data_IF_048564172398
#
_entry.id   IF_048564172398
#
_cell.length_a   1.000
_cell.length_b   1.000
_cell.length_c   1.000
_cell.angle_alpha   90.00
_cell.angle_beta   90.00
_cell.angle_gamma   90.00
#
_symmetry.space_group_name_H-M   'P 1'
#
loop_
_entity.id
_entity.type
_entity.pdbx_description
1 polymer ?
#
# COMPACT_ATOMS: atom_id res chain seq x y z
N UNK A 1 -19.67 8.07 16.63
CA UNK A 1 -20.31 7.97 15.76
C UNK A 1 -21.30 6.47 16.17
N UNK A 2 -22.35 7.10 15.01
CA UNK A 2 -23.35 6.17 15.24
C UNK A 2 -23.49 4.87 14.26
N UNK A 3 -24.11 3.92 15.22
CA UNK A 3 -23.50 2.39 14.88
C UNK A 3 -24.04 2.60 13.09
N UNK A 4 -23.13 1.90 12.06
CA UNK A 4 -23.98 1.74 10.96
C UNK A 4 -25.14 0.41 11.36
N UNK A 5 -26.19 0.24 10.94
CA UNK A 5 -27.34 -0.89 10.60
C UNK A 5 -26.55 -1.40 9.24
N UNK A 6 -26.50 -2.89 9.53
CA UNK A 6 -26.28 -3.76 8.59
C UNK A 6 -25.36 -5.14 8.70
N UNK A 7 -25.09 -5.73 7.93
CA UNK A 7 -24.26 -7.10 7.99
C UNK A 7 -22.94 -6.79 7.44
N UNK A 8 -22.17 -7.10 8.35
CA UNK A 8 -21.14 -7.60 7.96
C UNK A 8 -20.56 -8.41 6.76
N UNK A 9 -19.67 -7.60 5.47
CA UNK A 9 -20.30 -8.21 4.32
C UNK A 9 -19.40 -9.50 4.17
N UNK A 10 -18.61 -9.75 5.16
CA UNK A 10 -17.38 -10.99 5.21
C UNK A 10 -18.49 -12.11 5.73
N UNK A 11 -19.25 -11.94 6.40
CA UNK A 11 -20.36 -12.97 6.77
C UNK A 11 -21.25 -13.31 5.89
N UNK A 12 -21.73 -12.98 4.69
CA UNK A 12 -22.74 -13.02 4.27
C UNK A 12 -21.72 -13.12 2.48
N UNK A 13 -20.72 -13.44 2.50
CA UNK A 13 -19.56 -13.12 1.48
C UNK A 13 -20.18 -14.47 0.57
N UNK A 14 -20.24 -15.83 1.38
CA UNK A 14 -20.08 -17.09 0.80
C UNK A 14 -21.17 -17.55 0.27
N UNK A 15 -22.24 -17.00 0.56
CA UNK A 15 -23.61 -16.81 0.51
C UNK A 15 -24.09 -16.29 -0.46
N UNK A 16 -23.56 -15.56 -0.77
CA UNK A 16 -24.02 -14.28 -2.29
C UNK A 16 -24.36 -15.06 -3.63
N UNK A 17 -25.43 -14.84 -3.76
CA UNK A 17 -25.75 -15.10 -5.33
C UNK A 17 -25.35 -13.99 -6.12
N UNK A 18 -24.79 -14.85 -7.60
CA UNK A 18 -24.22 -13.91 -8.67
C UNK A 18 -25.04 -12.38 -8.31
N UNK A 19 -26.42 -12.34 -8.32
CA UNK A 19 -27.12 -10.94 -8.39
C UNK A 19 -26.93 -10.30 -7.37
N UNK A 20 -26.40 -10.91 -6.02
CA UNK A 20 -26.29 -10.09 -5.17
C UNK A 20 -24.79 -9.53 -5.25
N UNK A 21 -23.91 -10.59 -6.01
CA UNK A 21 -22.47 -9.90 -6.21
C UNK A 21 -22.59 -8.52 -7.03
N UNK A 22 -23.44 -9.48 -8.48
CA UNK A 22 -23.51 -8.12 -9.33
C UNK A 22 -23.63 -6.44 -8.99
N UNK A 23 -24.87 -6.84 -8.11
CA UNK A 23 -25.80 -5.12 -6.99
C UNK A 23 -24.57 -4.71 -6.36
N UNK A 24 -23.47 -5.47 -5.45
CA UNK A 24 -22.70 -5.18 -4.51
C UNK A 24 -21.47 -4.54 -5.62
N UNK A 25 -21.31 -5.17 -6.54
CA UNK A 25 -19.93 -4.20 -7.25
C UNK A 25 -20.58 -3.22 -8.30
N UNK A 26 -21.74 -2.82 -8.51
CA UNK A 26 -22.61 -2.07 -9.46
C UNK A 26 -22.28 -0.79 -8.18
N UNK A 27 -22.67 -1.39 -6.89
CA UNK A 27 -22.54 0.07 -5.54
C UNK A 27 -21.70 0.72 -5.34
N UNK A 28 -20.52 -0.49 -5.42
CA UNK A 28 -19.41 0.34 -5.13
C UNK A 28 -18.42 1.30 -5.98
N UNK A 29 -19.05 0.58 -7.24
CA UNK A 29 -18.76 1.92 -8.33
C UNK A 29 -19.22 2.88 -8.43
N UNK A 30 -20.68 2.78 -8.34
CA UNK A 30 -21.77 4.14 -8.31
C UNK A 30 -20.99 5.15 -6.85
N UNK A 31 -20.70 4.63 -5.92
CA UNK A 31 -20.03 5.44 -4.87
C UNK A 31 -18.67 6.26 -5.27
N UNK A 32 -17.75 4.90 -5.58
CA UNK A 32 -16.15 5.77 -6.32
C UNK A 32 -16.64 6.65 -7.06
N UNK A 33 -17.44 6.89 -7.97
CA UNK A 33 -18.11 7.11 -9.24
C UNK A 33 -18.48 8.80 -8.60
N UNK A 34 -19.05 9.31 -7.65
CA UNK A 34 -19.76 10.27 -6.60
C UNK A 34 -18.34 10.66 -6.53
N UNK A 35 -17.32 9.91 -5.79
CA UNK A 35 -16.08 10.57 -4.93
C UNK A 35 -15.07 11.37 -6.48
N UNK A 36 -15.00 10.28 -7.37
CA UNK A 36 -14.55 10.94 -8.96
C UNK A 36 -14.98 11.95 -9.33
N UNK A 37 -16.03 12.02 -9.09
CA UNK A 37 -16.80 13.52 -9.66
C UNK A 37 -17.03 14.54 -9.08
N UNK A 38 -16.07 14.58 -7.56
CA UNK A 38 -16.50 15.68 -6.53
C UNK A 38 -15.42 16.47 -7.13
N UNK A 39 -15.30 17.59 -7.26
CA UNK A 39 -14.46 18.51 -8.42
C UNK A 39 -13.55 19.38 -6.78
N UNK A 40 -12.50 18.35 -5.90
CA UNK A 40 -12.01 19.06 -4.83
C UNK A 40 -10.77 20.08 -5.39
N UNK A 41 -10.66 20.93 -5.27
CA UNK A 41 -9.43 22.27 -5.71
C UNK A 41 -8.26 21.56 -4.74
N UNK A 42 -7.82 21.16 -3.84
CA UNK A 42 -6.91 21.18 -3.27
C UNK A 42 -6.92 19.67 -2.32
N UNK A 43 -5.62 19.28 -2.26
CA UNK A 43 -5.20 18.05 -1.52
C UNK A 43 -4.98 18.25 -0.37
N UNK A 44 -5.72 17.51 0.44
CA UNK A 44 -5.72 17.20 1.95
C UNK A 44 -7.18 16.98 3.15
N UNK A 45 -7.65 17.13 4.03
CA UNK A 45 -8.56 16.79 4.91
C UNK A 45 -9.75 17.84 4.87
N UNK A 46 -11.21 16.97 5.03
CA UNK A 46 -12.26 17.90 4.69
C UNK A 46 -12.27 18.17 6.68
N UNK A 47 -12.50 19.91 6.40
CA UNK A 47 -13.12 20.63 8.12
C UNK A 47 -14.22 21.34 7.82
N UNK A 48 -15.06 21.21 9.09
CA UNK A 48 -15.78 22.51 9.28
C UNK A 48 -14.83 23.53 9.56
N UNK A 49 -15.48 24.66 8.32
CA UNK A 49 -14.40 25.94 8.67
C UNK A 49 -14.27 26.52 10.31
N UNK A 50 -15.17 26.24 10.94
CA UNK A 50 -14.84 26.39 12.23
C UNK A 50 -14.01 26.22 13.31
N UNK A 51 -13.64 24.70 12.86
CA UNK A 51 -12.97 23.98 13.87
C UNK A 51 -11.79 24.54 13.51
N UNK A 52 -10.76 25.28 12.38
CA UNK A 52 -9.38 25.56 12.33
C UNK A 52 -8.95 26.81 11.74
N UNK A 53 -8.06 27.28 11.68
CA UNK A 53 -7.63 28.61 11.98
C UNK A 53 -7.70 29.30 9.97
N UNK A 54 -8.48 30.39 9.93
CA UNK A 54 -8.80 30.80 8.20
C UNK A 54 -7.23 30.67 7.44
N UNK A 55 -6.10 30.76 7.83
CA UNK A 55 -4.81 30.41 7.30
C UNK A 55 -4.62 29.40 6.68
N UNK A 56 -5.16 28.02 7.45
CA UNK A 56 -5.37 26.73 7.28
C UNK A 56 -6.20 26.34 6.16
N UNK A 57 -7.13 27.34 5.77
CA UNK A 57 -8.28 26.89 5.20
C UNK A 57 -8.38 27.12 3.38
N UNK A 58 -8.16 25.98 2.79
CA UNK A 58 -7.94 26.03 1.15
C UNK A 58 -9.61 26.14 0.80
N UNK A 59 -10.12 26.49 -0.56
CA UNK A 59 -11.58 26.16 -0.64
C UNK A 59 -11.58 24.82 -0.80
N UNK A 60 -12.85 24.39 -0.72
CA UNK A 60 -13.49 22.89 -1.18
C UNK A 60 -13.48 22.69 -2.40
N UNK A 61 -14.47 23.61 -3.39
CA UNK A 61 -14.51 23.27 -4.92
C UNK A 61 -13.74 24.44 -5.50
N UNK A 62 -13.64 24.62 -7.33
CA UNK A 62 -12.95 25.63 -7.56
C UNK A 62 -14.52 27.24 -7.55
N UNK A 63 -15.55 26.30 -7.45
CA UNK A 63 -16.76 27.61 -7.85
C UNK A 63 -17.21 26.58 -6.54
N UNK A 64 -17.61 27.83 -5.63
CA UNK A 64 -18.26 28.21 -4.17
C UNK A 64 -19.76 27.58 -4.22
N UNK A 65 -19.84 26.36 -3.58
CA UNK A 65 -21.21 25.85 -3.53
C UNK A 65 -21.51 26.11 -2.27
N UNK A 66 -22.89 25.62 -1.82
CA UNK A 66 -23.52 25.93 -0.80
C UNK A 66 -22.77 25.50 0.39
N UNK A 67 -22.12 24.05 0.32
CA UNK A 67 -20.88 23.17 0.99
C UNK A 67 -19.90 23.77 1.39
N UNK A 68 -19.68 24.73 0.64
CA UNK A 68 -18.21 25.44 0.63
C UNK A 68 -18.64 26.95 1.70
N UNK A 69 -19.75 27.23 2.18
CA UNK A 69 -20.06 27.42 3.26
C UNK A 69 -19.97 27.12 4.55
N UNK A 70 -19.54 25.77 4.76
CA UNK A 70 -19.74 25.00 5.66
C UNK A 70 -18.01 24.33 6.23
N UNK A 71 -17.44 23.93 4.82
CA UNK A 71 -16.05 23.18 4.70
C UNK A 71 -15.30 23.27 3.76
N UNK A 72 -14.17 23.24 4.58
CA UNK A 72 -13.00 23.63 3.24
C UNK A 72 -12.02 22.47 3.57
N UNK A 73 -10.91 22.41 2.58
CA UNK A 73 -9.82 21.85 2.88
C UNK A 73 -8.88 22.34 3.32
N UNK A 74 -8.28 21.36 4.50
CA UNK A 74 -6.97 21.78 5.40
C UNK A 74 -6.10 21.12 5.41
N UNK A 75 -5.13 20.77 6.20
CA UNK A 75 -3.97 19.86 6.54
C UNK A 75 -4.55 18.64 6.38
N UNK A 76 -3.67 18.12 5.98
CA UNK A 76 -4.32 16.39 5.74
C UNK A 76 -3.70 15.66 7.40
N UNK A 77 -5.47 14.81 7.73
CA UNK A 77 -5.29 14.18 8.83
C UNK A 77 -4.57 12.07 8.39
N UNK A 78 -4.43 12.60 6.80
CA UNK A 78 -3.35 11.30 7.08
C UNK A 78 -2.72 10.75 7.84
N UNK A 79 -2.88 9.48 8.41
CA UNK A 79 -2.28 8.98 9.35
C UNK A 79 -0.23 8.90 9.34
N UNK A 80 0.03 8.70 8.16
CA UNK A 80 1.30 8.75 7.70
C UNK A 80 2.24 9.97 7.82
N UNK A 81 1.35 11.03 7.77
CA UNK A 81 2.06 12.47 8.28
C UNK A 81 1.98 12.83 9.56
N UNK A 82 1.32 11.57 10.51
CA UNK A 82 1.58 11.71 11.97
C UNK A 82 1.93 10.56 12.79
N UNK A 83 2.59 9.37 12.32
CA UNK A 83 2.72 8.39 12.78
C UNK A 83 3.24 8.64 13.80
N UNK A 84 3.62 8.45 14.99
CA UNK A 84 5.11 8.16 15.96
C UNK A 84 5.59 9.77 15.69
N UNK A 85 6.85 10.14 15.61
CA UNK A 85 7.74 10.91 15.68
C UNK A 85 7.75 11.93 14.51
N UNK A 86 6.77 11.74 13.73
CA UNK A 86 6.87 12.66 12.81
C UNK A 86 5.30 13.80 12.91
N UNK A 87 4.31 13.19 14.49
CA UNK A 87 3.09 14.31 14.77
C UNK A 87 4.44 15.50 15.82
N UNK A 88 5.88 15.36 15.96
CA UNK A 88 6.24 16.34 16.93
C UNK A 88 6.64 17.04 15.77
N UNK A 89 6.99 16.83 14.18
CA UNK A 89 7.49 17.47 13.23
C UNK A 89 7.09 19.17 12.77
N UNK A 90 8.25 20.23 12.73
CA UNK A 90 7.55 21.69 12.42
C UNK A 90 7.55 21.32 11.15
N UNK A 91 6.27 20.36 10.06
CA UNK A 91 6.43 20.52 8.78
C UNK A 91 5.00 21.32 8.14
N UNK A 92 5.06 21.14 6.65
CA UNK A 92 3.67 21.95 5.90
C UNK A 92 2.94 20.75 5.75
N UNK A 93 1.92 20.33 6.28
CA UNK A 93 1.28 19.55 6.57
C UNK A 93 -0.68 19.53 5.34
N UNK A 94 -0.07 20.67 4.51
CA UNK A 94 -1.38 21.35 3.51
C UNK A 94 -2.03 22.66 4.05
N UNK A 95 -3.29 23.07 3.78
CA UNK A 95 -3.62 22.05 2.51
C UNK A 95 -2.65 22.45 1.37
N UNK A 96 -2.56 21.36 0.35
CA UNK A 96 -1.89 21.64 -1.13
C UNK A 96 -2.71 22.13 -2.28
N UNK A 97 -2.35 23.67 -3.18
CA UNK A 97 -3.62 23.60 -4.34
C UNK A 97 -2.60 22.53 -5.71
N UNK A 98 -1.38 22.93 -5.45
CA UNK A 98 -0.91 21.93 -5.89
C UNK A 98 -0.43 20.90 -6.08
N UNK A 99 -0.90 19.61 -6.48
CA UNK A 99 -0.40 18.41 -6.94
C UNK A 99 0.42 17.78 -6.35
N UNK A 100 1.71 18.77 -7.04
CA UNK A 100 3.37 18.64 -7.23
C UNK A 100 3.69 18.78 -5.75
N UNK A 101 3.43 20.05 -4.62
CA UNK A 101 3.67 20.60 -3.87
C UNK A 101 3.06 19.24 -2.69
N UNK A 102 2.22 18.53 -2.65
CA UNK A 102 1.77 17.74 -2.06
C UNK A 102 2.66 16.23 -2.01
N UNK A 103 3.36 16.07 -2.99
CA UNK A 103 4.51 14.81 -3.08
C UNK A 103 5.87 15.42 -2.61
N UNK A 104 6.24 16.46 -3.10
CA UNK A 104 7.21 16.99 -2.39
C UNK A 104 6.84 16.71 -1.01
N UNK A 105 6.12 17.69 -0.47
CA UNK A 105 5.56 17.20 0.97
C UNK A 105 6.01 15.91 1.68
N UNK A 106 5.32 15.10 0.44
CA UNK A 106 5.47 13.30 1.62
C UNK A 106 7.24 13.20 1.38
N UNK A 107 7.56 13.46 0.47
CA UNK A 107 9.42 13.03 0.61
C UNK A 107 9.99 14.14 1.67
N UNK A 108 9.50 15.01 2.26
CA UNK A 108 10.21 16.40 2.58
C UNK A 108 10.01 15.97 4.48
N UNK A 109 8.89 15.31 4.53
CA UNK A 109 8.37 14.75 5.48
C UNK A 109 9.44 13.99 5.54
N UNK A 110 9.48 12.27 5.30
CA UNK A 110 10.29 11.66 5.33
C UNK A 110 12.11 12.11 5.60
N UNK A 111 12.50 13.33 4.98
CA UNK A 111 13.86 14.15 5.38
C UNK A 111 13.59 14.61 6.33
N UNK A 112 13.02 15.35 6.75
CA UNK A 112 13.01 16.04 8.09
C UNK A 112 13.13 14.72 9.24
N UNK A 113 12.34 14.16 8.81
CA UNK A 113 11.80 12.99 10.15
C UNK A 113 13.61 12.07 10.87
N UNK A 114 14.22 12.17 8.91
CA UNK A 114 15.88 11.50 8.89
C UNK A 114 16.53 12.36 9.66
N UNK A 115 16.62 13.74 9.70
CA UNK A 115 17.59 15.35 10.28
C UNK A 115 17.28 14.92 11.42
N UNK A 116 15.95 14.84 11.94
CA UNK A 116 15.63 14.90 13.17
C UNK A 116 16.14 13.37 14.74
N UNK A 117 15.77 12.64 13.83
CA UNK A 117 15.77 11.19 14.78
C UNK A 117 16.31 10.05 13.96
N UNK A 118 16.81 10.23 12.64
CA UNK A 118 17.46 9.24 12.12
C UNK A 118 18.67 8.61 12.89
N UNK A 119 18.79 7.56 12.72
CA UNK A 119 19.88 6.79 13.57
C UNK A 119 20.63 5.86 12.48
N UNK A 120 21.87 5.75 12.87
CA UNK A 120 21.99 4.52 11.84
C UNK A 120 21.55 3.48 12.37
N UNK A 121 20.99 2.60 11.27
CA UNK A 121 20.04 1.55 11.10
C UNK A 121 21.28 1.07 10.77
N UNK A 122 21.37 -0.05 12.27
CA UNK A 122 22.36 -1.20 12.16
C UNK A 122 21.54 -2.18 11.05
N UNK A 123 22.13 -2.91 9.73
CA UNK A 123 21.37 -4.26 9.08
C UNK A 123 20.37 -4.92 9.89
N UNK A 124 19.32 -4.85 10.91
CA UNK A 124 18.82 -5.97 11.00
C UNK A 124 18.15 -7.18 9.88
N UNK A 125 18.50 -7.91 10.00
CA UNK A 125 17.57 -9.15 9.51
C UNK A 125 15.94 -9.60 10.15
N UNK A 126 14.83 -9.22 9.31
CA UNK A 126 15.18 -9.60 8.12
C UNK A 126 15.00 -8.72 6.92
N UNK A 127 14.81 -7.21 7.15
CA UNK A 127 14.33 -6.57 6.18
C UNK A 127 15.50 -5.46 5.41
N UNK A 128 17.01 -5.80 6.10
CA UNK A 128 17.83 -4.63 5.28
C UNK A 128 18.72 -5.21 4.21
N UNK A 129 19.47 -6.51 4.46
CA UNK A 129 20.43 -6.88 3.94
C UNK A 129 21.17 -8.28 5.06
N UNK A 130 22.11 -9.32 4.19
CA UNK A 130 22.52 -10.34 4.70
C UNK A 130 23.90 -9.58 6.39
N UNK A 131 24.23 -8.46 5.93
CA UNK A 131 25.37 -7.89 6.78
C UNK A 131 24.66 -6.07 6.87
N UNK A 132 25.92 -5.24 7.69
CA UNK A 132 25.68 -4.01 8.05
C UNK A 132 26.58 -3.08 6.73
N UNK A 133 25.41 -2.26 6.47
CA UNK A 133 25.96 -0.92 5.87
C UNK A 133 25.52 0.45 6.00
N UNK A 134 25.56 1.80 5.53
CA UNK A 134 25.02 3.20 5.51
C UNK A 134 24.45 3.25 4.04
N UNK A 135 23.71 4.31 3.86
CA UNK A 135 23.20 4.47 2.73
C UNK A 135 22.48 5.83 2.66
N UNK A 136 22.98 6.94 2.05
CA UNK A 136 22.52 8.37 1.80
C UNK A 136 21.10 9.06 1.26
N UNK A 137 20.34 9.94 1.33
CA UNK A 137 18.94 10.10 0.42
C UNK A 137 19.41 11.39 -0.44
N UNK A 138 19.11 11.01 -1.59
CA UNK A 138 18.86 12.24 -2.04
C UNK A 138 17.87 11.93 -3.42
N UNK A 139 16.65 12.80 -3.89
CA UNK A 139 15.95 12.86 -4.92
C UNK A 139 14.40 12.65 -4.85
N UNK A 140 13.16 12.77 -5.63
CA UNK A 140 12.40 12.77 -6.46
C UNK A 140 10.89 12.71 -6.02
N UNK A 141 9.98 13.01 -7.27
CA UNK A 141 8.41 13.34 -7.00
C UNK A 141 7.72 12.90 -7.99
N UNK A 142 6.37 12.64 -8.23
CA UNK A 142 5.44 12.37 -9.12
C UNK A 142 3.86 12.70 -9.00
N UNK A 143 2.97 13.05 -9.78
CA UNK A 143 1.41 13.47 -9.40
C UNK A 143 0.30 12.40 -9.00
N UNK A 144 -0.88 13.22 -8.23
CA UNK A 144 -1.58 12.31 -6.98
C UNK A 144 -2.67 11.97 -7.51
N UNK A 145 -3.65 12.26 -8.81
CA UNK A 145 -4.06 11.81 -9.55
C UNK A 145 -4.40 10.01 -9.65
N UNK A 146 -3.02 9.54 -10.19
CA UNK A 146 -2.81 8.16 -10.35
C UNK A 146 -2.93 7.68 -8.41
N UNK A 147 -2.73 8.14 -7.65
CA UNK A 147 -2.42 7.43 -6.05
C UNK A 147 -3.83 6.36 -5.52
N UNK A 148 -5.09 7.22 -5.88
CA UNK A 148 -6.48 6.71 -5.22
C UNK A 148 -6.87 5.84 -6.66
N UNK A 149 -6.17 5.71 -8.01
CA UNK A 149 -6.71 4.71 -8.76
C UNK A 149 -6.31 3.10 -8.48
N UNK A 150 -7.04 2.57 -8.47
CA UNK A 150 -7.15 0.97 -8.39
C UNK A 150 -8.18 0.32 -8.24
N UNK A 151 -7.82 -1.03 -8.17
CA UNK A 151 -8.60 -1.69 -7.52
C UNK A 151 -8.76 -2.44 -6.12
N UNK A 152 -9.95 -2.50 -4.96
CA UNK A 152 -9.97 -2.40 -3.75
C UNK A 152 -9.53 -3.77 -3.89
N UNK A 153 -9.13 -4.02 -2.12
CA UNK A 153 -8.35 -5.49 -2.09
C UNK A 153 -9.51 -6.78 -2.37
N UNK A 154 -10.92 -6.06 -2.22
CA UNK A 154 -11.96 -7.06 -2.48
C UNK A 154 -12.25 -7.37 -3.91
N UNK A 155 -11.70 -6.67 -4.71
CA UNK A 155 -12.16 -6.79 -5.80
C UNK A 155 -11.01 -6.61 -7.43
N UNK A 156 -9.62 -6.86 -6.41
CA UNK A 156 -7.98 -7.06 -7.10
C UNK A 156 -8.21 -8.36 -7.95
N UNK A 157 -7.40 -8.75 -9.24
CA UNK A 157 -7.23 -9.98 -10.03
C UNK A 157 -7.15 -10.53 -9.06
N UNK A 158 -7.31 -11.66 -8.67
CA UNK A 158 -6.50 -12.65 -8.41
C UNK A 158 -5.56 -13.81 -8.84
N UNK A 159 -5.27 -12.94 -10.40
CA UNK A 159 -4.94 -14.24 -11.16
C UNK A 159 -3.63 -13.62 -11.30
N UNK A 160 -2.19 -13.98 -11.83
CA UNK A 160 -0.55 -14.13 -11.75
C UNK A 160 -0.48 -13.11 -13.08
N UNK A 161 -1.82 -13.15 -14.07
CA UNK A 161 -1.85 -12.31 -15.06
C UNK A 161 -3.43 -11.75 -15.28
N UNK A 162 -3.23 -10.59 -15.75
CA UNK A 162 -4.49 -9.68 -16.48
C UNK A 162 -4.85 -10.26 -17.49
N UNK A 163 -6.53 -11.08 -17.27
CA UNK A 163 -7.63 -11.18 -18.56
C UNK A 163 -7.22 -9.97 -19.51
N UNK A 164 -6.50 -10.70 -21.18
CA UNK A 164 -6.52 -9.58 -22.06
C UNK A 164 -7.86 -9.43 -22.39
N UNK A 165 -9.19 -10.29 -22.12
CA UNK A 165 -10.32 -10.45 -22.51
C UNK A 165 -11.52 -10.11 -21.53
N UNK A 166 -12.62 -9.83 -21.91
CA UNK A 166 -13.47 -9.06 -20.77
C UNK A 166 -14.88 -10.41 -21.14
N UNK A 167 -14.02 -11.93 -20.61
CA UNK A 167 -14.74 -13.16 -20.63
C UNK A 167 -15.19 -13.06 -19.18
N UNK A 168 -16.65 -13.47 -18.93
CA UNK A 168 -17.30 -13.81 -17.56
C UNK A 168 -16.09 -15.27 -16.86
N UNK A 169 -15.94 -15.26 -16.16
CA UNK A 169 -15.54 -16.01 -15.13
C UNK A 169 -15.99 -17.82 -15.69
N UNK A 170 -15.57 -18.97 -15.18
CA UNK A 170 -16.18 -19.88 -14.98
C UNK A 170 -15.59 -21.15 -14.30
N UNK A 171 -16.43 -22.06 -14.03
CA UNK A 171 -15.89 -22.88 -12.84
C UNK A 171 -15.02 -24.14 -13.49
N UNK A 172 -14.07 -24.29 -13.28
CA UNK A 172 -13.53 -25.55 -13.73
C UNK A 172 -14.36 -26.95 -14.13
N UNK A 173 -13.80 -27.24 -15.21
CA UNK A 173 -14.98 -28.52 -15.90
C UNK A 173 -14.92 -29.68 -15.29
N UNK A 174 -14.11 -29.82 -14.59
CA UNK A 174 -13.44 -31.20 -12.99
C UNK A 174 -14.91 -30.69 -11.88
N UNK A 175 -15.33 -29.57 -11.55
CA UNK A 175 -15.87 -29.08 -10.50
C UNK A 175 -16.70 -29.94 -9.27
N UNK A 176 -17.63 -30.35 -10.59
CA UNK A 176 -18.49 -31.95 -10.07
C UNK A 176 -17.98 -32.89 -9.61
N UNK A 177 -16.34 -33.23 -9.53
CA UNK A 177 -16.05 -34.32 -9.39
C UNK A 177 -14.85 -34.02 -8.04
N UNK A 178 -14.83 -32.52 -7.87
CA UNK A 178 -13.79 -32.21 -6.71
C UNK A 178 -14.27 -32.42 -5.05
N UNK A 179 -13.68 -32.91 -4.25
CA UNK A 179 -13.52 -33.05 -3.23
C UNK A 179 -13.81 -31.89 -2.47
N UNK A 180 -14.10 -31.85 -1.13
CA UNK A 180 -14.47 -30.94 -0.62
C UNK A 180 -13.61 -29.59 0.22
N UNK A 181 -12.54 -29.67 -0.10
CA UNK A 181 -11.91 -28.45 0.10
C UNK A 181 -11.28 -27.55 -1.22
N UNK A 182 -10.95 -28.72 -2.27
CA UNK A 182 -10.42 -28.28 -3.77
C UNK A 182 -11.89 -27.44 -4.08
N UNK A 183 -13.19 -28.26 -3.94
CA UNK A 183 -14.17 -27.64 -4.64
C UNK A 183 -14.66 -26.03 -3.80
N UNK A 184 -14.25 -25.80 -2.34
CA UNK A 184 -14.26 -24.62 -2.03
C UNK A 184 -12.80 -23.33 -2.38
N UNK A 185 -11.99 -24.12 -2.46
CA UNK A 185 -11.01 -23.28 -3.32
C UNK A 185 -11.40 -23.04 -4.63
N UNK A 186 -11.80 -24.34 -5.16
CA UNK A 186 -12.30 -23.49 -6.70
C UNK A 186 -13.57 -22.38 -6.70
N UNK A 187 -14.23 -22.19 -5.35
CA UNK A 187 -15.48 -21.49 -5.73
C UNK A 187 -15.01 -20.47 -5.16
N UNK A 188 -14.03 -20.25 -4.30
CA UNK A 188 -13.15 -18.70 -3.77
C UNK A 188 -12.81 -18.39 -4.58
N UNK A 189 -11.74 -18.86 -5.81
CA UNK A 189 -11.39 -18.15 -6.57
C UNK A 189 -11.99 -17.93 -7.36
N UNK A 190 -13.19 -18.87 -8.47
CA UNK A 190 -13.95 -18.07 -9.10
C UNK A 190 -15.24 -16.95 -8.72
N UNK A 191 -15.49 -17.00 -7.35
CA UNK A 191 -16.51 -16.26 -6.80
C UNK A 191 -15.23 -14.48 -6.74
N UNK A 192 -13.49 -14.42 -6.82
CA UNK A 192 -12.68 -13.07 -6.74
C UNK A 192 -12.76 -12.86 -8.01
N UNK A 193 -12.75 -14.11 -9.44
CA UNK A 193 -12.96 -13.86 -10.42
C UNK A 193 -13.84 -12.95 -10.97
N UNK A 194 -14.64 -13.64 -10.39
CA UNK A 194 -16.53 -12.84 -10.81
C UNK A 194 -16.55 -11.31 -10.59
N UNK A 195 -16.21 -11.25 -9.06
CA UNK A 195 -16.11 -9.58 -8.72
C UNK A 195 -15.21 -8.90 -9.18
N UNK A 196 -14.05 -8.82 -9.66
CA UNK A 196 -12.83 -8.47 -10.70
C UNK A 196 -13.66 -8.53 -11.59
N UNK A 197 -14.42 -9.27 -12.31
CA UNK A 197 -14.82 -9.24 -13.60
C UNK A 197 -16.42 -7.73 -13.44
N UNK A 198 -17.06 -8.15 -12.96
CA UNK A 198 -18.06 -7.29 -12.66
C UNK A 198 -17.21 -6.03 -12.38
N UNK A 199 -16.29 -5.55 -11.35
CA UNK A 199 -15.87 -4.67 -11.09
C UNK A 199 -15.59 -4.00 -12.35
N UNK A 200 -14.58 -4.28 -12.95
CA UNK A 200 -14.15 -3.78 -14.25
C UNK A 200 -15.11 -3.83 -15.18
N UNK A 201 -16.49 -4.02 -15.35
CA UNK A 201 -17.31 -3.59 -16.48
C UNK A 201 -18.05 -2.43 -16.03
N UNK A 202 -18.58 -2.57 -14.60
CA UNK A 202 -18.63 -1.57 -14.03
C UNK A 202 -17.71 -0.29 -13.79
N UNK A 203 -16.62 -0.02 -13.41
CA UNK A 203 -15.98 0.99 -13.46
C UNK A 203 -15.33 1.02 -14.98
N UNK A 204 -15.43 0.52 -15.72
CA UNK A 204 -15.31 1.06 -17.29
C UNK A 204 -16.68 1.38 -18.17
N UNK A 205 -17.68 1.39 -17.66
CA UNK A 205 -19.09 1.51 -17.69
C UNK A 205 -19.89 2.81 -17.51
N UNK A 206 -19.31 3.23 -15.98
CA UNK A 206 -19.88 3.98 -15.32
C UNK A 206 -18.93 5.10 -14.33
N UNK A 207 -17.93 4.52 -14.60
CA UNK A 207 -16.85 5.29 -13.82
C UNK A 207 -15.34 5.71 -14.67
N UNK A 208 -15.54 6.40 -16.32
CA UNK A 208 -15.15 6.19 -17.07
C UNK A 208 -13.56 7.37 -17.00
N UNK A 209 -13.55 8.27 -15.75
CA UNK A 209 -12.29 8.85 -15.18
C UNK A 209 -11.47 7.90 -14.52
N UNK A 210 -12.14 6.86 -13.65
CA UNK A 210 -11.66 5.98 -13.39
C UNK A 210 -10.58 5.15 -13.89
N UNK A 211 -11.47 4.62 -15.17
CA UNK A 211 -10.83 3.46 -16.35
C UNK A 211 -10.08 4.34 -17.13
N UNK A 212 -9.76 5.58 -17.23
CA UNK A 212 -8.74 6.73 -17.91
C UNK A 212 -7.45 6.38 -17.10
N UNK A 213 -7.53 6.61 -15.68
CA UNK A 213 -6.69 6.53 -14.81
C UNK A 213 -5.66 5.24 -14.79
N UNK A 214 -6.87 3.71 -14.86
CA UNK A 214 -6.40 2.58 -14.96
C UNK A 214 -5.82 2.37 -16.09
N UNK A 215 -6.00 3.13 -17.15
CA UNK A 215 -4.92 2.59 -18.60
C UNK A 215 -4.05 3.80 -18.64
N UNK A 216 -3.40 4.21 -17.60
CA UNK A 216 -1.76 4.53 -17.66
C UNK A 216 -1.00 3.33 -17.81
N UNK A 217 -0.28 3.06 -18.82
CA UNK A 217 0.90 2.09 -17.84
C UNK A 217 1.93 1.83 -17.30
N UNK A 218 1.82 3.01 -16.65
CA UNK A 218 2.85 3.71 -15.56
C UNK A 218 2.05 3.89 -14.52
N UNK A 219 0.97 3.74 -14.14
CA UNK A 219 0.24 4.33 -12.96
C UNK A 219 0.55 3.27 -12.26
N UNK A 220 0.67 1.87 -11.91
CA UNK A 220 1.28 1.05 -11.08
C UNK A 220 3.13 1.29 -10.32
N UNK A 221 3.89 1.86 -11.51
CA UNK A 221 5.14 1.87 -10.97
C UNK A 221 5.05 3.61 -10.18
N UNK A 222 3.80 4.82 -10.82
CA UNK A 222 3.95 5.85 -10.13
C UNK A 222 3.58 5.36 -8.50
N UNK A 223 2.33 4.83 -8.67
CA UNK A 223 2.00 4.68 -7.39
C UNK A 223 3.28 3.99 -6.56
N UNK A 224 3.55 2.92 -6.60
CA UNK A 224 4.88 2.41 -5.87
C UNK A 224 5.50 2.84 -5.48
N UNK A 225 6.33 4.30 -6.24
CA UNK A 225 7.08 4.99 -6.04
C UNK A 225 7.16 6.13 -5.27
N UNK A 226 5.54 6.63 -4.97
CA UNK A 226 5.33 7.84 -4.10
C UNK A 226 4.67 7.09 -2.21
N UNK A 227 4.12 5.75 -2.57
CA UNK A 227 4.28 5.10 -1.16
C UNK A 227 5.20 4.29 -0.40
N UNK A 228 6.45 4.14 -1.77
CA UNK A 228 8.15 3.74 -0.81
C UNK A 228 8.53 4.55 -0.75
N UNK A 229 8.15 6.47 -1.12
CA UNK A 229 8.72 7.71 -0.78
C UNK A 229 8.10 7.98 0.42
N UNK A 230 7.08 7.58 0.36
CA UNK A 230 6.18 7.81 1.65
C UNK A 230 6.19 7.63 2.68
N UNK A 231 7.01 6.48 3.12
CA UNK A 231 6.57 5.22 4.70
C UNK A 231 8.57 5.93 4.77
N UNK A 232 8.51 4.84 6.28
CA UNK A 232 9.33 4.94 6.86
C UNK A 232 10.08 4.26 6.20
N UNK A 233 11.82 4.21 5.89
CA UNK A 233 12.58 3.13 5.66
C UNK A 233 12.61 2.17 6.75
N UNK A 234 11.98 0.93 6.92
CA UNK A 234 12.18 -0.21 8.21
C UNK A 234 13.77 -0.08 7.89
N UNK A 235 14.54 0.07 8.16
CA UNK A 235 15.74 -0.14 8.25
C UNK A 235 16.52 -0.34 6.91
N UNK A 236 15.69 -0.43 5.59
CA UNK A 236 16.37 -0.49 4.22
C UNK A 236 15.98 0.06 3.27
N UNK A 237 16.65 0.83 2.25
CA UNK A 237 16.47 1.78 1.04
C UNK A 237 15.95 0.94 -0.27
N UNK A 238 16.10 -0.67 0.04
CA UNK A 238 15.75 -1.40 -0.84
C UNK A 238 14.57 -1.31 -1.78
N UNK A 239 13.82 -1.55 -1.38
CA UNK A 239 12.13 -0.89 -1.97
C UNK A 239 12.05 0.41 -2.97
N UNK A 240 12.63 1.52 -1.99
CA UNK A 240 12.74 3.08 -2.48
C UNK A 240 13.47 2.73 -4.01
N UNK A 241 15.04 1.98 -4.07
CA UNK A 241 15.51 2.06 -4.66
C UNK A 241 15.32 1.63 -6.21
N UNK A 242 14.74 -0.13 -5.54
CA UNK A 242 13.65 -0.76 -6.53
C UNK A 242 12.50 0.10 -7.13
N UNK A 243 12.35 0.97 -6.71
CA UNK A 243 10.84 1.78 -7.61
C UNK A 243 11.43 2.76 -8.24
N UNK A 244 12.88 3.83 -7.76
CA UNK A 244 13.48 4.84 -8.48
C UNK A 244 14.16 3.39 -9.81
N UNK A 245 14.59 2.61 -9.56
CA UNK A 245 15.57 1.80 -10.94
C UNK A 245 14.06 1.34 -11.87
N UNK A 246 13.00 1.22 -11.56
CA UNK A 246 11.94 1.05 -12.40
C UNK A 246 12.01 2.44 -12.91
N UNK A 247 11.58 3.79 -12.22
CA UNK A 247 10.86 4.83 -12.87
C UNK A 247 11.75 5.36 -13.85
N UNK A 248 13.23 5.24 -13.66
CA UNK A 248 14.25 5.40 -14.70
C UNK A 248 14.03 4.63 -15.78
N UNK A 249 13.75 3.13 -16.07
CA UNK A 249 13.36 2.73 -17.34
C UNK A 249 12.11 3.21 -17.78
N UNK A 250 11.12 3.57 -16.83
CA UNK A 250 9.71 4.37 -17.29
C UNK A 250 9.65 5.57 -17.81
N UNK A 251 11.29 6.41 -17.16
CA UNK A 251 11.35 7.86 -17.56
C UNK A 251 11.00 8.28 -18.97
N UNK A 252 11.29 7.96 -20.26
CA UNK A 252 10.77 8.10 -21.43
C UNK A 252 10.06 8.19 -22.18
N UNK A 253 8.78 7.12 -21.19
CA UNK A 253 7.40 7.12 -21.58
C UNK A 253 6.23 8.45 -20.52
N UNK A 254 7.12 9.18 -19.51
CA UNK A 254 6.47 10.09 -19.30
C UNK A 254 5.76 10.91 -20.29
N UNK A 255 4.54 12.01 -20.51
CA UNK A 255 3.89 12.77 -21.21
C UNK A 255 5.15 13.73 -21.51
N UNK A 256 6.04 14.23 -20.39
CA UNK A 256 6.92 15.54 -20.70
C UNK A 256 8.40 15.46 -20.45
N UNK A 257 8.63 14.58 -20.65
CA UNK A 257 9.98 13.73 -20.22
C UNK A 257 11.09 13.74 -22.07
N UNK A 258 10.36 13.52 -22.94
CA UNK A 258 10.50 13.31 -24.19
C UNK A 258 11.85 14.21 -24.76
N UNK A 259 12.87 13.75 -24.69
CA UNK A 259 14.23 14.47 -25.06
C UNK A 259 15.03 15.15 -23.96
N UNK A 260 14.28 14.96 -23.10
CA UNK A 260 15.04 15.46 -21.22
C UNK A 260 15.67 14.06 -21.01
N UNK A 261 16.82 13.90 -20.29
CA UNK A 261 17.14 13.25 -19.69
C UNK A 261 16.94 13.21 -18.53
N UNK A 262 16.78 11.53 -17.97
CA UNK A 262 16.79 11.32 -16.74
C UNK A 262 17.46 11.81 -15.87
N UNK A 263 16.81 13.03 -14.69
CA UNK A 263 17.73 13.36 -13.69
C UNK A 263 18.35 12.06 -12.37
N UNK A 264 18.07 10.69 -12.74
CA UNK A 264 18.51 9.81 -11.97
C UNK A 264 19.53 8.81 -13.00
N UNK A 265 20.34 8.78 -12.40
CA UNK A 265 21.40 7.85 -12.95
C UNK A 265 21.83 6.61 -12.02
N UNK A 266 21.68 5.53 -12.64
CA UNK A 266 22.51 4.53 -11.78
C UNK A 266 23.67 3.67 -12.70
N UNK A 267 24.62 3.36 -12.46
CA UNK A 267 26.11 2.97 -13.05
C UNK A 267 25.68 1.44 -13.19
N UNK A 268 26.00 0.15 -14.09
CA UNK A 268 26.14 -0.85 -14.28
C UNK A 268 26.40 -1.41 -12.80
N UNK A 269 27.30 -1.02 -12.16
CA UNK A 269 27.88 -1.90 -10.97
C UNK A 269 26.54 -1.58 -9.86
N UNK A 270 25.77 -0.34 -9.80
CA UNK A 270 24.97 0.18 -8.70
C UNK A 270 23.85 -0.45 -9.23
N UNK A 271 23.36 -1.57 -10.48
CA UNK A 271 22.48 -2.15 -10.57
C UNK A 271 22.64 -3.50 -10.70
N UNK A 272 23.84 -4.03 -10.74
CA UNK A 272 24.35 -5.19 -10.62
C UNK A 272 23.95 -5.70 -9.30
N UNK A 273 25.06 -5.01 -8.72
CA UNK A 273 24.55 -5.03 -6.81
C UNK A 273 23.56 -5.18 -6.55
N UNK A 274 22.16 -4.13 -7.12
CA UNK A 274 21.56 -3.94 -6.62
C UNK A 274 20.50 -5.55 -6.95
N UNK A 275 20.51 -5.88 -8.47
CA UNK A 275 19.76 -7.11 -8.74
C UNK A 275 19.97 -8.30 -7.59
N UNK A 276 21.37 -8.44 -6.89
CA UNK A 276 21.82 -9.46 -6.22
C UNK A 276 21.22 -9.04 -5.30
N UNK A 277 20.76 -8.06 -4.09
CA UNK A 277 20.07 -7.64 -2.80
C UNK A 277 18.87 -8.03 -3.15
N UNK A 278 18.07 -7.18 -4.21
CA UNK A 278 16.38 -7.31 -4.53
C UNK A 278 15.90 -9.09 -4.56
N UNK A 279 17.16 -9.97 -5.31
CA UNK A 279 17.08 -11.02 -4.93
C UNK A 279 16.94 -11.64 -3.67
N UNK A 280 18.00 -12.10 -2.98
CA UNK A 280 18.26 -12.03 -1.73
C UNK A 280 17.28 -11.74 -1.00
N UNK A 281 16.72 -10.08 -0.98
CA UNK A 281 15.54 -9.68 -0.15
C UNK A 281 13.94 -10.18 -0.59
N UNK A 282 13.88 -10.12 -2.14
CA UNK A 282 12.71 -11.30 -2.11
C UNK A 282 12.59 -12.83 -1.70
N UNK A 283 13.92 -13.72 -1.62
CA UNK A 283 13.30 -14.80 -0.88
C UNK A 283 13.46 -14.33 0.49
N UNK A 284 14.31 -13.48 1.00
CA UNK A 284 13.83 -13.16 2.55
C UNK A 284 12.22 -13.28 2.93
N UNK A 285 11.65 -12.08 2.16
CA UNK A 285 10.30 -12.13 2.07
C UNK A 285 9.02 -13.12 1.70
N UNK A 286 9.54 -13.69 1.12
CA UNK A 286 9.14 -15.12 0.93
C UNK A 286 9.11 -16.05 2.55
N UNK A 287 10.10 -16.05 2.81
CA UNK A 287 10.56 -16.35 4.39
C UNK A 287 9.84 -16.21 5.46
N UNK A 288 9.64 -14.76 5.73
CA UNK A 288 8.87 -14.25 6.46
C UNK A 288 7.21 -13.97 6.24
N UNK A 289 6.92 -14.26 4.77
CA UNK A 289 5.53 -14.28 4.23
C UNK A 289 4.93 -16.05 4.72
N UNK A 290 5.61 -16.42 4.89
CA UNK A 290 5.32 -17.99 5.02
C UNK A 290 5.12 -18.15 6.98
N UNK A 291 6.15 -17.89 7.59
CA UNK A 291 5.79 -17.22 8.64
C UNK A 291 4.30 -16.45 9.61
N UNK A 292 4.15 -15.51 8.88
CA UNK A 292 2.91 -14.42 9.02
C UNK A 292 1.68 -15.32 9.05
N UNK A 293 1.67 -16.27 7.96
CA UNK A 293 0.91 -16.99 7.30
C UNK A 293 0.26 -18.01 8.48
N UNK A 294 1.77 -18.74 8.99
CA UNK A 294 1.51 -19.70 9.75
C UNK A 294 1.29 -19.37 11.27
N UNK A 295 1.58 -17.82 11.89
CA UNK A 295 1.48 -17.20 13.07
C UNK A 295 0.10 -16.71 12.96
N UNK A 296 -0.68 -16.44 11.44
CA UNK A 296 -1.94 -15.60 11.55
C UNK A 296 -1.93 -14.16 11.27
N UNK A 297 -1.17 -13.67 11.06
CA UNK A 297 -0.76 -11.76 11.51
C UNK A 297 -1.04 -11.26 10.14
N UNK A 298 -1.48 -10.41 9.97
CA UNK A 298 -0.91 -9.44 8.66
C UNK A 298 0.29 -8.58 8.21
N UNK A 299 0.55 -7.98 7.23
CA UNK A 299 1.90 -7.31 7.28
C UNK A 299 2.16 -6.19 8.61
N UNK A 300 1.15 -5.26 8.74
CA UNK A 300 1.36 -4.62 9.82
C UNK A 300 1.28 -5.17 11.82
N UNK A 301 1.33 -6.57 11.82
CA UNK A 301 1.22 -7.58 12.76
C UNK A 301 0.07 -7.47 14.13
N UNK A 302 -0.97 -6.76 13.38
CA UNK A 302 -2.40 -6.24 13.44
C UNK A 302 -2.97 -7.80 13.65
N UNK A 303 -3.26 -7.92 15.00
CA UNK A 303 -4.40 -8.85 15.37
C UNK A 303 -5.47 -8.32 15.98
N UNK A 304 -6.86 -9.61 16.11
CA UNK A 304 -7.84 -9.27 16.48
C UNK A 304 -7.85 -9.71 17.88
N UNK A 305 -8.14 -8.78 18.78
CA UNK A 305 -7.82 -9.23 20.18
C UNK A 305 -8.38 -10.53 20.58
N UNK A 306 -9.74 -11.10 20.13
CA UNK A 306 -9.79 -12.78 20.81
C UNK A 306 -8.57 -13.35 20.16
N UNK A 307 -7.77 -13.34 19.09
CA UNK A 307 -6.81 -14.01 18.38
C UNK A 307 -5.44 -13.67 19.07
N UNK A 308 -5.04 -12.03 19.90
CA UNK A 308 -3.75 -12.20 20.20
C UNK A 308 -3.08 -12.87 21.02
N UNK A 309 -3.62 -13.62 22.10
CA UNK A 309 -2.85 -14.73 23.09
C UNK A 309 -2.25 -15.55 22.52
N UNK A 310 -3.60 -16.42 21.10
CA UNK A 310 -2.69 -17.54 20.44
C UNK A 310 -2.05 -16.68 19.56
N UNK A 311 -1.97 -15.77 18.78
CA UNK A 311 -0.78 -15.84 18.44
C UNK A 311 0.46 -14.83 18.98
N UNK A 312 0.39 -14.35 20.29
CA UNK A 312 1.68 -14.39 20.68
C UNK A 312 2.43 -16.03 21.23
N UNK A 313 1.86 -16.71 21.34
CA UNK A 313 1.72 -18.46 21.86
C UNK A 313 2.58 -18.70 20.27
N UNK A 314 1.76 -18.35 19.34
CA UNK A 314 2.52 -18.98 18.15
C UNK A 314 3.72 -18.70 18.00
N UNK A 315 4.37 -17.38 17.84
CA UNK A 315 5.02 -16.51 17.64
C UNK A 315 5.91 -17.25 18.80
N UNK A 316 5.88 -17.16 19.41
CA UNK A 316 6.88 -17.68 20.75
C UNK A 316 7.09 -19.15 20.02
N UNK A 317 6.42 -20.03 19.81
CA UNK A 317 6.34 -21.27 19.41
C UNK A 317 7.48 -21.45 17.99
N UNK A 318 7.34 -20.45 17.30
CA UNK A 318 8.07 -20.64 15.50
C UNK A 318 9.85 -19.95 16.36
N UNK A 319 9.54 -19.01 17.09
CA UNK A 319 10.76 -19.15 17.50
C UNK A 319 11.93 -19.92 18.21
N UNK A 320 10.84 -20.72 19.28
CA UNK A 320 11.55 -22.06 19.71
C UNK A 320 12.22 -22.89 18.85
N UNK A 321 11.53 -22.93 17.52
CA UNK A 321 11.30 -24.35 16.84
C UNK A 321 12.85 -23.80 15.71
N UNK A 322 12.60 -22.37 15.33
CA UNK A 322 14.27 -21.80 14.61
C UNK A 322 15.58 -21.79 15.48
N UNK A 323 15.80 -21.68 16.67
CA UNK A 323 16.07 -21.78 17.97
C UNK A 323 17.12 -23.22 17.73
N UNK A 324 15.58 -24.11 17.77
CA UNK A 324 16.15 -25.88 17.71
C UNK A 324 16.55 -26.25 16.21
N UNK A 325 16.35 -25.42 15.58
CA UNK A 325 17.21 -25.76 14.37
C UNK A 325 18.28 -24.99 13.50
N UNK A 326 18.64 -24.15 14.45
CA UNK A 326 19.88 -23.63 14.64
C UNK A 326 21.35 -24.79 15.32
N UNK A 327 20.64 -26.19 15.75
CA UNK A 327 21.51 -27.55 16.19
C UNK A 327 22.20 -26.88 17.14
N UNK A 328 22.24 -25.59 17.93
CA UNK A 328 23.26 -25.04 18.90
C UNK A 328 24.42 -24.19 18.56
N UNK A 329 24.20 -23.49 17.20
CA UNK A 329 25.20 -22.46 16.91
C UNK A 329 25.01 -21.09 17.46
N UNK A 330 26.20 -20.57 17.96
CA UNK A 330 25.82 -19.90 19.14
C UNK A 330 25.71 -18.55 18.31
N UNK A 331 26.32 -18.58 16.53
CA UNK A 331 26.42 -17.36 16.13
C UNK A 331 24.79 -17.25 15.49
N UNK A 332 24.40 -18.41 14.92
CA UNK A 332 23.17 -18.36 14.32
C UNK A 332 21.73 -18.02 15.08
N UNK A 333 22.02 -18.77 16.69
CA UNK A 333 21.52 -18.16 17.71
C UNK A 333 20.87 -16.77 17.74
N UNK A 334 23.13 -16.32 17.77
CA UNK A 334 22.70 -14.85 18.38
C UNK A 334 22.08 -14.24 17.31
N UNK A 335 22.52 -13.93 15.74
CA UNK A 335 21.66 -13.37 14.61
C UNK A 335 19.83 -13.85 14.83
N UNK A 336 20.01 -14.56 15.16
CA UNK A 336 17.95 -14.79 15.14
C UNK A 336 17.40 -14.30 16.36
N UNK A 337 17.81 -13.91 17.47
CA UNK A 337 17.75 -12.83 18.62
C UNK A 337 17.94 -11.67 18.18
N UNK A 338 18.32 -11.02 17.85
CA UNK A 338 19.22 -9.59 16.98
C UNK A 338 18.23 -9.37 15.82
N UNK A 339 17.74 -10.30 15.01
CA UNK A 339 16.71 -10.08 14.19
C UNK A 339 15.86 -10.35 13.83
N UNK A 340 15.18 -10.80 15.07
CA UNK A 340 13.85 -11.09 15.58
C UNK A 340 12.95 -10.07 15.41
N UNK A 341 12.37 -10.49 14.16
CA UNK A 341 11.17 -9.77 13.42
C UNK A 341 10.15 -9.15 14.34
N UNK A 342 9.35 -10.23 14.87
CA UNK A 342 8.40 -10.10 15.76
C UNK A 342 8.49 -9.81 17.51
N UNK A 343 9.85 -8.98 17.55
CA UNK A 343 9.91 -8.59 18.62
C UNK A 343 9.27 -7.07 19.11
N UNK A 344 8.83 -7.12 20.45
CA UNK A 344 8.46 -6.24 20.97
C UNK A 344 9.38 -5.03 20.15
N UNK A 345 8.92 -3.76 20.12
CA UNK A 345 9.42 -2.75 20.03
C UNK A 345 8.82 -1.60 21.12
N UNK A 346 9.20 -0.84 21.59
CA UNK A 346 8.32 0.18 22.08
C UNK A 346 8.51 1.60 20.80
N UNK A 347 6.99 1.80 20.61
CA UNK A 347 6.62 2.41 20.04
C UNK A 347 7.06 3.76 20.51
N UNK A 348 8.30 4.23 20.32
CA UNK A 348 8.71 5.41 20.93
C UNK A 348 7.72 6.86 20.18
N UNK A 349 7.28 7.15 21.29
CA UNK A 349 6.16 8.30 21.39
C UNK A 349 7.28 10.00 20.41
#
# INVERSE_FOLDING_TARGET
MEKAAGVGLKTTWLEMSKHKTHKLASSLVEIEKKFFNLPFRSTGSIYFKDDIPSDLQAPLYDEAGTDSNTFCIGPTADYMFWRGRRASLDIFRGPWVDPCDYLTSIAQKEIEWLRHYGKPSKLDFPHNGSTPGEVSPDEYIVEPRLLVAGHPRAFENPDLEQPADLKEPLLPSDYKSLPGQAKAQADELYRRRLLFYYYRIFSGHLNKPHLQALRDPILLPRQHLVDRAGRQWNGTLLTLKGALVRMVGYWSHLPDTRGIECPVKFTDAELDGFTEQEQMWFDLNKLVNYWRDEIGINEDGWVSNDRYEDTVRKTTQLKESLVEAADGDEEDIRLLNEGWMFRDREEID
#
